data_IF_343615013331
#
_entry.id   IF_343615013331
#
_cell.length_a   1.000
_cell.length_b   1.000
_cell.length_c   1.000
_cell.angle_alpha   90.00
_cell.angle_beta   90.00
_cell.angle_gamma   90.00
#
_symmetry.space_group_name_H-M   'P 1'
#
loop_
_entity.id
_entity.type
_entity.pdbx_description
1 polymer ?
#
# COMPACT_ATOMS: atom_id res chain seq x y z
N UNK A 1 -4.93 -20.87 2.38
CA UNK A 1 -3.58 -20.75 1.19
C UNK A 1 -3.81 -21.13 -0.18
N UNK A 2 -3.43 -20.33 -0.72
CA UNK A 2 -3.45 -20.13 -1.84
C UNK A 2 -2.43 -20.69 -2.99
N UNK A 3 -2.59 -21.29 -4.25
CA UNK A 3 -1.89 -21.96 -4.84
C UNK A 3 -1.16 -21.41 -5.87
N UNK A 4 0.26 -21.23 -6.10
CA UNK A 4 1.18 -20.25 -6.54
C UNK A 4 0.78 -20.67 -8.08
N UNK A 5 1.16 -19.97 -9.12
CA UNK A 5 0.41 -19.71 -10.55
C UNK A 5 2.06 -20.60 -10.37
N UNK A 6 1.33 -21.48 -11.81
CA UNK A 6 2.57 -22.29 -12.75
C UNK A 6 3.30 -21.53 -13.89
N UNK A 7 4.50 -22.11 -13.56
CA UNK A 7 5.30 -21.22 -15.15
C UNK A 7 5.02 -22.15 -16.27
N UNK A 8 4.54 -21.62 -17.60
CA UNK A 8 4.32 -22.24 -18.69
C UNK A 8 5.59 -21.80 -19.72
N UNK A 9 5.41 -22.79 -20.63
CA UNK A 9 6.08 -23.00 -21.40
C UNK A 9 5.77 -22.39 -23.17
N UNK A 10 4.66 -22.42 -23.04
CA UNK A 10 3.61 -21.55 -24.39
C UNK A 10 2.62 -20.78 -23.59
N UNK A 11 2.15 -20.06 -25.09
CA UNK A 11 1.18 -19.50 -24.58
C UNK A 11 -0.24 -20.32 -24.97
N UNK A 12 -0.29 -21.50 -25.13
CA UNK A 12 -0.94 -22.57 -25.42
C UNK A 12 -1.80 -23.19 -24.08
N UNK A 13 -0.50 -23.43 -23.90
CA UNK A 13 -0.63 -23.75 -22.58
C UNK A 13 -1.78 -22.68 -21.35
N UNK A 14 -1.01 -21.49 -21.42
CA UNK A 14 -1.36 -20.67 -21.04
C UNK A 14 -2.87 -20.67 -20.91
N UNK A 15 -3.61 -20.71 -22.15
CA UNK A 15 -4.98 -20.38 -22.72
C UNK A 15 -5.80 -21.44 -21.95
N UNK A 16 -5.06 -23.01 -22.19
CA UNK A 16 -5.91 -23.84 -21.67
C UNK A 16 -5.97 -24.07 -20.22
N UNK A 17 -4.82 -23.19 -19.85
CA UNK A 17 -4.83 -23.23 -18.10
C UNK A 17 -6.19 -22.22 -17.79
N UNK A 18 -6.31 -21.23 -18.67
CA UNK A 18 -7.18 -20.25 -18.19
C UNK A 18 -8.95 -20.08 -18.63
N UNK A 19 -8.67 -21.44 -19.42
CA UNK A 19 -9.79 -21.93 -19.63
C UNK A 19 -10.79 -22.80 -18.74
N UNK A 20 -9.36 -23.45 -17.98
CA UNK A 20 -9.95 -24.95 -16.85
C UNK A 20 -9.65 -24.74 -15.65
N UNK A 21 -9.11 -23.77 -15.16
CA UNK A 21 -8.41 -23.40 -13.95
C UNK A 21 -9.37 -22.72 -13.09
N UNK A 22 -9.75 -22.99 -11.99
CA UNK A 22 -10.34 -21.98 -11.09
C UNK A 22 -9.61 -20.74 -10.99
N UNK A 23 -9.12 -19.75 -11.07
CA UNK A 23 -8.19 -18.46 -10.53
C UNK A 23 -8.57 -18.10 -9.24
N UNK A 24 -9.79 -18.39 -8.65
CA UNK A 24 -9.70 -17.85 -7.15
C UNK A 24 -8.84 -18.91 -6.57
N UNK A 25 -8.35 -19.83 -6.40
CA UNK A 25 -7.40 -20.35 -6.00
C UNK A 25 -6.04 -20.46 -5.68
N UNK A 26 -5.65 -19.44 -6.76
CA UNK A 26 -4.42 -19.38 -7.25
C UNK A 26 -3.80 -17.92 -6.49
N UNK A 27 -2.68 -17.95 -6.48
CA UNK A 27 -2.02 -16.43 -6.16
C UNK A 27 -1.82 -15.71 -7.34
N UNK A 28 -2.40 -14.47 -7.68
CA UNK A 28 -2.06 -13.53 -8.74
C UNK A 28 -1.18 -12.72 -8.18
N UNK A 29 -0.66 -12.56 -6.71
CA UNK A 29 -0.20 -11.66 -6.32
C UNK A 29 1.48 -11.62 -6.61
N UNK A 30 1.72 -12.82 -6.99
CA UNK A 30 2.91 -12.93 -7.23
C UNK A 30 3.63 -12.25 -8.52
N UNK A 31 3.03 -11.62 -9.66
CA UNK A 31 3.67 -11.11 -10.83
C UNK A 31 2.93 -9.57 -10.44
N UNK A 32 2.22 -9.19 -9.64
CA UNK A 32 2.18 -7.66 -9.20
C UNK A 32 2.75 -6.87 -9.44
N UNK A 33 2.98 -6.20 -10.12
CA UNK A 33 3.91 -4.58 -9.96
C UNK A 33 3.09 -3.76 -8.80
N UNK A 34 4.45 -3.00 -7.97
CA UNK A 34 3.79 -2.04 -6.42
C UNK A 34 2.86 -1.26 -6.90
N UNK A 35 2.05 -1.03 -8.15
CA UNK A 35 1.14 0.02 -8.12
C UNK A 35 -0.11 -1.11 -8.31
N UNK A 36 0.08 -2.59 -8.33
CA UNK A 36 -1.35 -3.75 -8.55
C UNK A 36 -1.80 -4.24 -7.20
N UNK A 37 -0.55 -4.53 -7.01
CA UNK A 37 -1.15 -4.59 -5.08
C UNK A 37 -1.21 -3.51 -4.39
N UNK A 38 -1.02 -2.36 -4.44
CA UNK A 38 -1.87 -1.54 -4.29
C UNK A 38 -3.01 -1.00 -4.62
N UNK A 39 -3.28 -1.08 -5.43
CA UNK A 39 -4.88 -0.63 -6.21
C UNK A 39 -6.00 -2.15 -5.38
N UNK A 40 -5.73 -3.52 -5.22
CA UNK A 40 -6.01 -4.31 -4.66
C UNK A 40 -6.40 -4.24 -2.84
N UNK A 41 -5.21 -3.27 -2.26
CA UNK A 41 -4.94 -2.92 -0.93
C UNK A 41 -5.96 -1.67 -0.58
N UNK A 42 -5.74 -0.67 -1.36
CA UNK A 42 -6.97 0.19 -1.65
C UNK A 42 -8.05 -0.06 -1.68
N UNK A 43 -9.12 -0.71 -2.47
CA UNK A 43 -10.44 -1.01 -2.67
C UNK A 43 -10.64 -1.64 -1.10
N UNK A 44 -10.17 -2.20 -0.56
CA UNK A 44 -10.44 -2.50 0.63
C UNK A 44 -10.34 -1.45 1.83
N UNK A 45 -9.83 -0.24 1.51
CA UNK A 45 -10.24 0.52 2.31
C UNK A 45 -11.44 1.96 2.39
N UNK A 46 -12.46 1.66 2.37
CA UNK A 46 -13.62 2.46 2.19
C UNK A 46 -13.07 3.59 3.07
N UNK A 47 -13.44 4.31 2.04
CA UNK A 47 -12.89 6.05 1.98
C UNK A 47 -14.03 6.92 2.76
N UNK A 48 -14.10 6.30 3.88
CA UNK A 48 -15.24 6.95 4.59
C UNK A 48 -15.23 8.57 5.05
N UNK A 49 -14.05 8.48 5.48
CA UNK A 49 -13.34 9.94 5.96
C UNK A 49 -12.89 11.05 4.81
N UNK A 50 -12.84 12.36 4.80
CA UNK A 50 -12.57 13.15 4.49
C UNK A 50 -11.39 14.24 5.09
N UNK A 51 -11.03 15.04 4.92
CA UNK A 51 -9.80 15.85 5.87
C UNK A 51 -9.96 16.90 4.79
N UNK A 52 -10.24 18.17 5.03
CA UNK A 52 -9.89 19.61 4.37
C UNK A 52 -8.37 20.15 5.02
N UNK A 53 -7.41 20.80 4.62
CA UNK A 53 -6.66 21.00 5.06
C UNK A 53 -6.27 22.31 4.15
N UNK A 54 -5.80 23.59 4.91
CA UNK A 54 -4.84 24.56 4.04
C UNK A 54 -3.31 24.07 4.26
N UNK A 55 -2.43 24.51 2.70
CA UNK A 55 -0.88 24.13 3.00
C UNK A 55 -0.65 25.02 2.41
N UNK A 56 0.63 25.62 2.78
CA UNK A 56 1.42 26.65 1.96
C UNK A 56 1.78 26.02 0.59
N UNK A 57 1.97 26.88 -0.66
CA UNK A 57 2.03 26.39 -1.44
C UNK A 57 3.38 25.38 -2.21
N UNK A 58 4.49 25.70 -1.66
CA UNK A 58 6.03 25.67 -1.52
C UNK A 58 5.76 24.09 -1.45
N UNK A 59 4.82 23.47 0.25
CA UNK A 59 5.09 22.75 1.01
C UNK A 59 3.94 21.79 -0.22
N UNK A 60 2.78 22.01 -0.37
CA UNK A 60 2.28 21.41 -1.50
C UNK A 60 3.43 20.66 -3.00
N UNK A 61 3.86 21.64 -3.07
CA UNK A 61 4.36 21.15 -4.59
C UNK A 61 5.72 20.48 -3.94
N UNK A 62 6.34 20.64 -2.81
CA UNK A 62 7.20 19.44 -2.54
C UNK A 62 6.85 18.27 -1.96
N UNK A 63 5.33 17.89 -1.69
CA UNK A 63 4.58 16.81 -1.55
C UNK A 63 4.57 15.87 -2.73
N UNK A 64 3.78 17.04 -3.79
CA UNK A 64 3.27 16.53 -5.27
C UNK A 64 5.12 15.77 -6.10
N UNK A 65 5.95 16.73 -5.82
CA UNK A 65 7.51 16.25 -6.66
C UNK A 65 7.76 15.42 -5.77
N UNK A 66 7.68 14.99 -4.67
CA UNK A 66 7.93 13.82 -3.91
C UNK A 66 7.36 12.34 -4.49
N UNK A 67 6.05 12.98 -4.21
CA UNK A 67 4.96 11.75 -5.06
C UNK A 67 5.30 10.96 -6.21
N UNK A 68 5.67 12.09 -7.10
CA UNK A 68 6.16 11.97 -8.70
C UNK A 68 7.65 10.88 -8.65
N UNK A 69 8.38 11.16 -7.93
CA UNK A 69 9.48 10.80 -7.57
C UNK A 69 9.07 9.05 -7.16
N UNK A 70 8.27 9.34 -6.41
CA UNK A 70 7.89 7.56 -5.93
C UNK A 70 7.01 7.16 -6.90
N UNK A 71 6.45 7.75 -8.06
CA UNK A 71 5.31 7.40 -9.08
C UNK A 71 4.29 6.52 -8.01
N UNK A 72 3.67 7.57 -7.29
CA UNK A 72 2.55 7.16 -6.77
C UNK A 72 1.48 8.29 -6.58
N UNK A 73 0.66 8.35 -6.42
CA UNK A 73 -0.74 9.42 -6.21
C UNK A 73 -0.18 10.32 -5.00
N UNK A 74 -0.42 11.81 -4.76
CA UNK A 74 -0.31 12.52 -3.94
C UNK A 74 -1.03 12.39 -2.54
N UNK A 75 -1.71 11.85 -2.41
CA UNK A 75 -2.74 11.65 -1.62
C UNK A 75 -2.10 10.34 -0.93
N UNK A 76 -2.10 9.23 -1.82
CA UNK A 76 -1.07 8.50 -0.57
C UNK A 76 -0.10 9.11 -0.05
N UNK A 77 1.19 9.74 -0.65
CA UNK A 77 1.84 10.05 0.11
C UNK A 77 1.85 10.93 1.42
N UNK A 78 0.90 11.44 1.31
CA UNK A 78 0.13 12.60 2.28
C UNK A 78 -0.21 11.68 3.52
N UNK A 79 -1.23 10.41 3.44
CA UNK A 79 -1.51 8.81 4.03
C UNK A 79 -0.51 8.56 4.55
N UNK A 80 0.42 8.10 4.04
CA UNK A 80 1.23 7.18 4.45
C UNK A 80 2.86 8.59 5.70
N UNK A 81 2.39 9.97 4.90
CA UNK A 81 3.31 10.62 6.27
C UNK A 81 2.39 10.95 7.25
N UNK A 82 1.01 10.37 7.34
CA UNK A 82 0.49 10.78 8.54
C UNK A 82 0.19 9.65 9.22
N UNK A 83 -0.03 8.68 8.86
CA UNK A 83 0.62 7.20 9.47
C UNK A 83 1.83 7.17 10.03
N UNK A 84 3.09 7.12 9.37
CA UNK A 84 4.15 7.12 9.58
C UNK A 84 4.31 8.45 11.05
N UNK A 85 3.73 9.35 11.45
CA UNK A 85 4.18 10.75 12.15
C UNK A 85 3.25 9.80 13.42
N UNK A 86 2.26 9.08 13.31
CA UNK A 86 1.37 8.79 14.24
C UNK A 86 1.87 7.49 15.03
N UNK A 87 2.88 6.54 14.52
CA UNK A 87 3.32 5.29 14.69
C UNK A 87 4.39 5.97 15.55
N UNK A 88 5.13 7.40 14.98
CA UNK A 88 6.35 7.25 15.75
C UNK A 88 6.18 7.86 16.77
N UNK A 89 5.14 8.86 17.33
CA UNK A 89 4.69 9.49 18.49
C UNK A 89 4.06 8.22 19.09
N UNK A 90 3.35 7.13 18.84
CA UNK A 90 2.92 6.56 19.63
C UNK A 90 4.48 5.54 20.38
N UNK A 91 5.22 4.96 19.45
CA UNK A 91 6.41 5.31 20.11
C UNK A 91 7.30 5.69 20.88
N UNK A 92 7.27 7.03 20.45
CA UNK A 92 7.96 7.98 21.76
C UNK A 92 7.34 8.02 22.83
N UNK A 93 6.21 7.86 23.13
CA UNK A 93 5.33 7.88 24.14
C UNK A 93 5.30 6.49 25.24
N UNK A 94 5.32 5.17 24.53
CA UNK A 94 5.56 4.01 25.34
C UNK A 94 6.86 4.31 25.64
N UNK A 95 8.24 4.93 25.15
CA UNK A 95 9.61 4.68 25.90
C UNK A 95 9.52 5.54 27.15
N UNK A 96 8.99 6.69 26.73
CA UNK A 96 8.79 7.51 28.52
C UNK A 96 7.87 6.75 29.10
N UNK A 97 6.40 6.27 29.37
CA UNK A 97 6.20 5.37 29.71
C UNK A 97 6.42 4.33 30.72
N UNK A 98 7.16 3.41 29.49
CA UNK A 98 8.08 2.58 29.82
C UNK A 98 9.25 2.98 31.32
N UNK A 99 9.86 4.33 30.63
CA UNK A 99 11.11 4.62 32.05
C UNK A 99 10.96 5.46 33.20
N UNK A 100 9.26 5.75 33.12
CA UNK A 100 8.73 6.41 33.90
C UNK A 100 8.14 5.42 35.50
N UNK A 101 7.92 4.05 34.75
CA UNK A 101 7.45 2.86 35.86
C UNK A 101 8.45 1.95 36.40
N UNK A 102 10.09 2.34 36.25
CA UNK A 102 11.24 1.72 36.70
C UNK A 102 12.16 2.15 38.13
N UNK A 103 10.90 3.54 38.46
CA UNK A 103 11.35 3.88 39.83
C UNK A 103 10.34 3.65 40.67
#
# INVERSE_FOLDING_TARGET
MTKPVPEFQSDEDVETFLDTADLDDYDLSAGALPRDEWFARYERFMKDASIHLRLPSSLLEAVRARAAAEKIPTQRLIREYIERGLRTSAASEKVVEASTRTR
#
